data_IF_286701041805
#
_entry.id   IF_286701041805
#
_cell.length_a   1.000
_cell.length_b   1.000
_cell.length_c   1.000
_cell.angle_alpha   90.00
_cell.angle_beta   90.00
_cell.angle_gamma   90.00
#
_symmetry.space_group_name_H-M   'P 1'
#
loop_
_entity.id
_entity.type
_entity.pdbx_description
1 polymer ?
#
# COMPACT_ATOMS: atom_id res chain seq x y z
N UNK A 1 46.89 -6.35 -70.87
CA UNK A 1 45.56 -6.69 -69.95
C UNK A 1 45.77 -6.72 -68.77
N UNK A 2 46.42 -7.56 -68.33
CA UNK A 2 46.66 -7.96 -66.68
C UNK A 2 46.73 -7.03 -65.90
N UNK A 3 47.46 -5.98 -66.42
CA UNK A 3 47.97 -4.81 -65.56
C UNK A 3 46.93 -3.90 -64.88
N UNK A 4 45.46 -3.80 -66.00
CA UNK A 4 44.46 -3.01 -65.39
C UNK A 4 43.82 -3.80 -64.19
N UNK A 5 43.76 -5.28 -64.56
CA UNK A 5 43.19 -6.19 -63.41
C UNK A 5 44.12 -6.06 -62.01
N UNK A 6 45.20 -5.89 -62.30
CA UNK A 6 46.02 -5.98 -60.56
C UNK A 6 45.77 -4.19 -60.20
N UNK A 7 45.79 -3.46 -61.19
CA UNK A 7 45.40 -1.90 -60.03
C UNK A 7 43.75 -2.07 -59.91
N UNK A 8 43.04 -2.57 -60.30
CA UNK A 8 41.69 -2.93 -60.13
C UNK A 8 41.84 -3.56 -58.71
N UNK A 9 42.50 -4.60 -58.62
CA UNK A 9 42.27 -5.54 -57.22
C UNK A 9 42.93 -4.58 -56.60
N UNK A 10 44.09 -3.99 -56.88
CA UNK A 10 44.68 -2.98 -55.69
C UNK A 10 43.90 -2.15 -55.06
N UNK A 11 42.87 -1.30 -55.62
CA UNK A 11 41.67 -0.33 -55.75
C UNK A 11 41.01 -0.54 -54.62
N UNK A 12 40.72 -2.08 -54.77
CA UNK A 12 39.59 -2.51 -53.95
C UNK A 12 40.03 -3.09 -52.92
N UNK A 13 41.14 -3.40 -52.72
CA UNK A 13 42.02 -3.72 -51.62
C UNK A 13 42.49 -2.98 -50.64
N UNK A 14 42.49 -1.52 -51.18
CA UNK A 14 42.30 -0.04 -50.42
C UNK A 14 40.89 0.26 -49.62
N UNK A 15 39.80 -0.24 -50.44
CA UNK A 15 38.46 0.28 -49.82
C UNK A 15 38.14 -0.74 -48.56
N UNK A 16 38.77 -2.33 -49.35
CA UNK A 16 38.16 -3.48 -47.99
C UNK A 16 38.73 -2.47 -46.57
N UNK A 17 39.60 -2.16 -45.83
CA UNK A 17 40.01 -1.84 -44.50
C UNK A 17 38.88 -0.64 -43.86
N UNK A 18 38.27 0.34 -44.69
CA UNK A 18 37.52 1.69 -44.68
C UNK A 18 36.03 0.98 -44.80
N UNK A 19 35.32 0.18 -45.48
CA UNK A 19 34.16 -0.49 -45.10
C UNK A 19 34.35 -1.44 -43.56
N UNK A 20 35.33 -2.01 -43.61
CA UNK A 20 35.50 -2.92 -42.04
C UNK A 20 35.70 -1.27 -40.96
N UNK A 21 36.13 -0.62 -41.31
CA UNK A 21 35.98 0.49 -39.99
C UNK A 21 34.75 0.69 -39.57
N UNK A 22 33.71 1.18 -40.89
CA UNK A 22 32.60 1.88 -41.06
C UNK A 22 31.49 0.70 -39.73
N UNK A 23 31.96 -0.52 -40.45
CA UNK A 23 31.13 -1.51 -39.92
C UNK A 23 31.55 -1.51 -38.15
N UNK A 24 32.15 -1.35 -37.89
CA UNK A 24 32.92 -1.56 -36.45
C UNK A 24 32.65 -0.01 -35.48
N UNK A 25 32.82 0.72 -36.60
CA UNK A 25 32.36 2.04 -36.34
C UNK A 25 30.62 2.24 -35.71
N UNK A 26 29.64 1.25 -36.44
CA UNK A 26 28.68 1.33 -36.39
C UNK A 26 27.70 0.15 -35.15
N UNK A 27 28.66 -0.86 -34.96
CA UNK A 27 28.16 -1.73 -34.13
C UNK A 27 28.87 -1.01 -32.99
N UNK A 28 29.90 -0.18 -32.63
CA UNK A 28 30.28 0.29 -31.28
C UNK A 28 29.10 1.22 -30.70
N UNK A 29 29.21 2.24 -31.88
CA UNK A 29 27.87 3.10 -31.38
C UNK A 29 26.59 2.48 -31.38
N UNK A 30 26.31 1.44 -31.60
CA UNK A 30 25.00 1.02 -31.67
C UNK A 30 25.30 0.22 -29.74
N UNK A 31 26.20 -0.40 -29.33
CA UNK A 31 26.73 -0.77 -27.97
C UNK A 31 26.13 0.24 -27.08
N UNK A 32 27.29 1.47 -27.65
CA UNK A 32 27.15 2.79 -26.40
C UNK A 32 25.24 2.87 -26.52
N UNK A 33 24.61 3.31 -27.45
CA UNK A 33 23.20 3.28 -27.06
C UNK A 33 22.46 2.53 -26.42
N UNK A 34 23.01 0.79 -26.77
CA UNK A 34 21.88 0.23 -25.81
C UNK A 34 22.73 0.38 -24.06
N UNK A 35 23.80 0.45 -24.08
CA UNK A 35 24.46 1.18 -22.84
C UNK A 35 23.81 2.29 -21.84
N UNK A 36 23.64 3.40 -23.19
CA UNK A 36 23.00 4.34 -22.56
C UNK A 36 21.19 4.20 -21.82
N UNK A 37 21.05 3.43 -23.21
CA UNK A 37 19.70 2.91 -22.69
C UNK A 37 19.00 2.31 -21.19
N UNK A 38 20.05 1.28 -21.25
CA UNK A 38 19.93 0.36 -19.95
C UNK A 38 20.01 1.28 -18.61
N UNK A 39 20.61 2.43 -18.73
CA UNK A 39 21.69 3.75 -17.40
C UNK A 39 19.97 4.18 -17.41
N UNK A 40 19.62 4.51 -18.69
CA UNK A 40 17.94 5.45 -18.53
C UNK A 40 16.92 4.29 -18.01
N UNK A 41 16.95 3.02 -18.68
CA UNK A 41 15.91 2.44 -18.11
C UNK A 41 16.25 2.28 -16.35
N UNK A 42 17.32 1.94 -16.00
CA UNK A 42 17.69 1.66 -14.51
C UNK A 42 17.44 2.60 -13.63
N UNK A 43 17.20 4.24 -13.93
CA UNK A 43 17.23 5.64 -14.02
C UNK A 43 15.83 6.03 -13.59
N UNK A 44 15.03 5.08 -14.97
CA UNK A 44 13.28 5.35 -14.29
C UNK A 44 12.47 4.73 -13.21
N UNK A 45 13.36 2.69 -13.48
CA UNK A 45 12.94 2.30 -12.25
C UNK A 45 13.43 2.64 -10.57
N UNK A 46 14.63 3.55 -10.54
CA UNK A 46 14.85 3.21 -9.34
C UNK A 46 13.99 5.32 -9.00
N UNK A 47 13.36 5.83 -10.23
CA UNK A 47 12.78 7.22 -9.49
C UNK A 47 11.76 6.79 -9.58
N UNK A 48 10.81 5.33 -10.34
CA UNK A 48 9.42 5.02 -9.71
C UNK A 48 9.27 4.60 -8.53
N UNK A 49 10.86 3.78 -7.83
CA UNK A 49 10.40 3.35 -6.48
C UNK A 49 10.50 4.60 -5.64
N UNK A 50 11.31 5.66 -5.52
CA UNK A 50 11.56 6.53 -4.87
C UNK A 50 10.35 7.31 -4.48
N UNK A 51 9.58 7.22 -5.63
CA UNK A 51 7.85 8.02 -5.84
C UNK A 51 6.95 7.02 -4.85
N UNK A 52 6.69 5.49 -5.24
CA UNK A 52 6.60 4.46 -4.65
C UNK A 52 6.89 4.98 -2.77
N UNK A 53 8.34 4.59 -2.40
CA UNK A 53 8.01 4.95 -1.45
C UNK A 53 7.81 6.69 -0.55
N UNK A 54 8.02 7.44 -1.49
CA UNK A 54 7.39 9.11 -0.95
C UNK A 54 6.12 8.77 -0.87
N UNK A 55 5.19 8.12 -1.52
CA UNK A 55 4.17 8.00 -1.51
C UNK A 55 3.45 7.21 -0.47
N UNK A 56 4.49 5.79 0.13
CA UNK A 56 3.95 5.55 1.23
C UNK A 56 4.06 6.25 2.29
N UNK A 57 5.21 7.24 2.98
CA UNK A 57 5.40 8.23 3.60
C UNK A 57 4.56 8.62 3.60
N UNK A 58 4.26 9.51 2.83
CA UNK A 58 2.68 10.59 3.07
C UNK A 58 1.88 9.74 3.26
N UNK A 59 1.34 8.96 2.93
CA UNK A 59 0.25 8.04 3.19
C UNK A 59 -0.04 7.53 4.80
N UNK A 60 1.55 7.56 5.14
CA UNK A 60 1.77 7.24 6.40
C UNK A 60 1.53 8.52 7.64
N UNK A 61 1.96 9.48 7.02
CA UNK A 61 2.46 10.82 7.80
C UNK A 61 0.72 11.10 7.69
N UNK A 62 0.17 11.35 6.62
CA UNK A 62 -1.32 11.92 6.76
C UNK A 62 -2.00 10.94 7.65
N UNK A 63 -2.16 9.58 7.39
CA UNK A 63 -2.63 8.81 9.06
C UNK A 63 -2.31 9.08 9.97
N UNK A 64 -0.94 9.49 10.14
CA UNK A 64 -0.72 9.77 12.08
C UNK A 64 -0.99 11.52 11.95
N UNK A 65 -0.81 12.26 11.17
CA UNK A 65 -1.39 13.65 11.34
C UNK A 65 -3.10 13.31 11.61
N UNK A 66 -3.79 12.74 11.24
CA UNK A 66 -5.28 12.25 11.30
C UNK A 66 -5.67 11.69 12.71
N UNK A 67 -4.71 11.12 13.27
CA UNK A 67 -4.59 9.89 14.39
C UNK A 67 -3.80 11.41 15.59
N UNK A 68 -2.85 12.51 15.37
CA UNK A 68 -2.77 13.11 16.58
C UNK A 68 -3.52 14.31 16.63
N UNK A 69 -4.20 14.34 17.39
CA UNK A 69 -5.10 14.88 17.81
C UNK A 69 -4.21 15.85 18.65
N UNK A 70 -4.79 17.33 18.70
CA UNK A 70 -3.90 18.44 19.18
C UNK A 70 -3.15 18.40 19.93
N UNK A 71 -2.11 18.32 20.00
CA UNK A 71 -1.14 18.85 21.14
C UNK A 71 -1.46 19.97 22.37
N UNK A 72 -2.27 19.72 22.67
CA UNK A 72 -2.13 20.44 23.87
C UNK A 72 -1.18 20.12 24.71
N UNK A 73 -0.19 21.04 25.30
CA UNK A 73 0.87 21.06 26.14
C UNK A 73 0.94 20.20 27.62
N UNK A 74 -0.24 19.75 28.09
CA UNK A 74 -1.24 19.43 28.89
C UNK A 74 -1.29 18.15 28.93
N UNK A 75 0.08 17.32 29.06
CA UNK A 75 0.14 15.81 29.27
C UNK A 75 -1.41 14.89 29.65
N UNK A 76 -2.37 15.17 31.01
CA UNK A 76 -3.72 14.89 31.07
C UNK A 76 -4.48 15.18 30.30
N UNK A 77 -4.42 16.49 29.12
CA UNK A 77 -5.92 16.91 28.29
C UNK A 77 -5.57 15.18 27.27
N UNK A 78 -3.98 15.52 26.61
CA UNK A 78 -4.01 14.44 25.74
C UNK A 78 -4.32 13.00 26.04
N UNK A 79 -3.77 12.68 27.33
CA UNK A 79 -4.11 11.50 27.69
C UNK A 79 -5.74 11.44 27.94
N UNK A 80 -6.51 12.40 28.10
CA UNK A 80 -8.32 12.28 28.48
C UNK A 80 -8.63 12.14 26.98
N UNK A 81 -7.98 12.66 25.75
CA UNK A 81 -8.58 12.61 24.56
C UNK A 81 -8.25 11.45 23.80
N UNK A 82 -7.31 10.58 23.99
CA UNK A 82 -6.72 9.43 23.66
C UNK A 82 -7.85 8.34 24.50
N UNK A 83 -8.21 8.34 25.47
CA UNK A 83 -8.96 7.07 26.05
C UNK A 83 -10.31 7.40 25.50
N UNK A 84 -11.22 8.81 25.43
CA UNK A 84 -12.53 8.93 24.60
C UNK A 84 -12.91 8.25 23.93
N UNK A 85 -12.12 7.76 22.78
CA UNK A 85 -12.75 6.39 21.85
C UNK A 85 -12.82 5.12 22.60
N UNK A 86 -11.87 4.54 23.34
CA UNK A 86 -11.60 3.61 24.53
C UNK A 86 -12.90 3.56 25.31
N UNK A 87 -13.09 4.68 25.97
CA UNK A 87 -14.13 5.23 27.15
C UNK A 87 -15.76 4.79 26.69
N UNK A 88 -15.95 5.23 25.07
CA UNK A 88 -17.17 5.18 24.71
C UNK A 88 -17.26 3.84 24.12
N UNK A 89 -16.32 3.02 23.57
CA UNK A 89 -16.55 1.59 23.42
C UNK A 89 -17.16 0.91 24.97
N UNK A 90 -16.14 1.19 25.89
CA UNK A 90 -16.32 0.65 27.27
C UNK A 90 -17.56 0.88 27.76
N UNK A 91 -18.32 1.82 27.68
CA UNK A 91 -19.54 2.21 28.23
C UNK A 91 -20.46 2.15 27.02
N UNK A 92 -20.43 1.50 26.07
CA UNK A 92 -21.76 1.16 25.05
C UNK A 92 -21.65 -0.25 25.55
N UNK A 93 -20.74 -1.12 25.59
CA UNK A 93 -20.49 -2.28 25.89
C UNK A 93 -20.55 -2.56 27.32
N UNK A 94 -20.81 -1.95 28.41
CA UNK A 94 -20.68 -2.52 29.79
C UNK A 94 -22.66 -2.29 29.54
N UNK A 95 -22.82 -0.91 29.06
CA UNK A 95 -24.39 -1.08 29.08
C UNK A 95 -24.99 -1.64 28.29
N UNK A 96 -24.83 -2.36 27.21
CA UNK A 96 -25.22 -3.41 26.61
C UNK A 96 -25.21 -4.49 27.45
N UNK A 97 -24.17 -5.01 28.20
CA UNK A 97 -23.83 -6.39 29.26
C UNK A 97 -24.47 -5.95 30.28
N UNK A 98 -25.01 -5.25 30.96
CA UNK A 98 -25.93 -4.33 31.82
C UNK A 98 -27.41 -4.75 31.23
N UNK A 99 -28.23 -4.13 30.55
CA UNK A 99 -29.29 -4.66 29.49
C UNK A 99 -29.41 -6.59 29.53
N UNK A 100 -28.36 -6.81 29.30
CA UNK A 100 -28.39 -8.33 28.96
C UNK A 100 -28.41 -8.83 30.39
N UNK A 101 -27.55 -8.72 31.23
CA UNK A 101 -27.79 -8.60 32.64
C UNK A 101 -28.97 -8.77 33.78
N UNK A 102 -29.81 -7.65 32.73
CA UNK A 102 -31.06 -7.03 33.58
C UNK A 102 -32.23 -8.23 33.02
N UNK A 103 -32.44 -8.19 31.66
CA UNK A 103 -32.57 -9.33 31.09
C UNK A 103 -32.87 -10.67 31.39
N UNK A 104 -31.57 -11.10 31.54
CA UNK A 104 -31.73 -12.56 32.11
C UNK A 104 -31.97 -12.45 33.45
N UNK A 105 -32.11 -11.66 34.24
CA UNK A 105 -32.57 -11.80 36.16
C UNK A 105 -34.29 -11.70 35.70
N UNK A 106 -34.84 -11.04 34.48
CA UNK A 106 -36.30 -10.99 34.41
C UNK A 106 -37.13 -12.18 33.77
N UNK A 107 -35.78 -13.45 33.46
CA UNK A 107 -36.38 -14.56 33.42
C UNK A 107 -36.48 -15.25 34.30
N UNK A 108 -37.64 -15.30 34.69
CA UNK A 108 -38.04 -16.95 35.71
C UNK A 108 -37.74 -18.04 35.17
N UNK A 109 -37.37 -18.68 36.20
CA UNK A 109 -36.74 -19.64 36.09
C UNK A 109 -37.34 -21.25 35.19
N UNK A 110 -38.80 -20.91 34.83
CA UNK A 110 -39.38 -21.94 33.67
C UNK A 110 -39.58 -21.59 32.36
N UNK A 111 -38.97 -20.41 31.91
CA UNK A 111 -38.82 -20.09 30.74
C UNK A 111 -38.98 -20.76 29.79
N UNK A 112 -39.32 -21.27 28.54
CA UNK A 112 -38.97 -22.21 27.86
C UNK A 112 -37.88 -21.77 26.85
N UNK A 113 -37.01 -22.82 25.93
CA UNK A 113 -36.00 -22.97 25.48
C UNK A 113 -35.91 -21.56 24.67
N UNK A 114 -37.24 -21.25 23.66
CA UNK A 114 -37.56 -20.07 22.69
C UNK A 114 -37.17 -18.61 23.36
N UNK A 115 -37.36 -18.39 24.79
CA UNK A 115 -37.08 -17.03 25.27
C UNK A 115 -35.54 -17.00 25.03
N UNK A 116 -34.63 -17.72 25.14
CA UNK A 116 -33.30 -17.48 25.10
C UNK A 116 -32.75 -16.96 24.01
N UNK A 117 -33.25 -17.72 22.59
CA UNK A 117 -33.05 -17.29 21.04
C UNK A 117 -33.77 -15.94 20.99
N UNK A 118 -34.92 -15.40 21.56
CA UNK A 118 -35.08 -14.07 21.56
C UNK A 118 -34.18 -13.07 22.14
N UNK A 119 -33.48 -13.77 22.86
CA UNK A 119 -32.56 -12.91 23.88
C UNK A 119 -31.25 -12.33 23.21
N UNK A 120 -31.07 -12.96 21.93
CA UNK A 120 -29.77 -13.05 21.20
C UNK A 120 -30.52 -12.81 19.42
N UNK A 121 -31.02 -11.39 19.51
CA UNK A 121 -32.13 -11.58 17.95
C UNK A 121 -31.24 -11.18 16.89
N UNK A 122 -31.27 -11.10 15.80
CA UNK A 122 -30.42 -10.03 14.98
C UNK A 122 -30.41 -8.57 15.20
N UNK A 123 -31.40 -8.16 15.91
CA UNK A 123 -30.87 -6.74 16.60
C UNK A 123 -29.60 -6.81 17.46
N UNK A 124 -28.89 -7.74 18.31
CA UNK A 124 -27.86 -7.77 18.71
C UNK A 124 -26.50 -8.33 18.22
N UNK A 125 -26.95 -9.08 17.18
CA UNK A 125 -25.95 -9.40 15.98
C UNK A 125 -25.44 -8.08 15.21
N UNK A 126 -26.12 -7.34 14.66
CA UNK A 126 -25.88 -6.01 14.00
C UNK A 126 -24.98 -5.08 15.12
N UNK A 127 -25.93 -4.77 16.28
CA UNK A 127 -24.92 -4.10 17.16
C UNK A 127 -23.62 -4.55 17.30
N UNK A 128 -23.45 -5.71 17.75
CA UNK A 128 -21.94 -6.72 17.94
C UNK A 128 -21.06 -6.32 16.73
N UNK A 129 -21.82 -6.65 15.13
CA UNK A 129 -21.08 -6.41 14.36
C UNK A 129 -20.74 -5.06 14.04
N UNK A 130 -21.43 -4.25 14.28
CA UNK A 130 -21.18 -2.88 14.62
C UNK A 130 -20.06 -2.27 15.45
N UNK A 131 -19.82 -2.79 16.56
CA UNK A 131 -19.35 -2.33 17.57
C UNK A 131 -17.54 -3.08 16.96
N UNK A 132 -17.54 -4.39 16.01
CA UNK A 132 -16.40 -5.13 15.61
C UNK A 132 -15.83 -4.03 14.40
N UNK A 133 -16.67 -3.70 13.92
CA UNK A 133 -16.67 -2.74 12.22
C UNK A 133 -16.26 -1.18 12.79
N UNK A 134 -16.45 -0.88 14.07
CA UNK A 134 -16.11 -0.21 14.68
C UNK A 134 -14.49 -0.02 15.01
N UNK A 135 -14.46 -0.74 15.80
CA UNK A 135 -12.77 -0.98 16.14
C UNK A 135 -11.89 -1.57 15.28
N UNK A 136 -12.32 -2.61 14.65
CA UNK A 136 -11.44 -3.30 13.19
C UNK A 136 -11.60 -2.92 12.29
N UNK A 137 -12.58 -1.76 11.26
CA UNK A 137 -12.57 -1.39 10.24
C UNK A 137 -11.89 -0.44 9.76
N UNK A 138 -11.37 0.67 10.35
CA UNK A 138 -10.07 1.44 10.68
C UNK A 138 -8.82 0.90 9.77
N UNK A 139 -8.19 -0.67 10.69
CA UNK A 139 -7.58 -1.48 9.99
C UNK A 139 -8.00 -2.52 8.86
N UNK A 140 -9.14 -2.72 8.65
CA UNK A 140 -9.74 -2.96 7.69
C UNK A 140 -9.37 -2.52 6.25
N UNK A 141 -10.01 -0.97 6.17
CA UNK A 141 -10.29 0.24 5.30
C UNK A 141 -8.77 0.40 4.63
N UNK A 142 -7.96 0.25 5.52
CA UNK A 142 -6.32 0.84 4.93
C UNK A 142 -6.06 0.25 4.17
N UNK A 143 -6.22 -1.13 4.06
CA UNK A 143 -5.83 -2.57 3.33
C UNK A 143 -6.69 -2.62 1.52
N UNK A 144 -7.47 -2.32 1.66
CA UNK A 144 -8.53 -2.69 0.41
C UNK A 144 -8.55 -1.29 -0.43
N UNK A 145 -7.98 0.41 -0.10
CA UNK A 145 -7.30 1.08 -1.07
C UNK A 145 -5.92 1.04 -1.47
N UNK A 146 -5.62 -0.29 -1.83
CA UNK A 146 -4.06 -0.68 -2.54
C UNK A 146 -4.79 -0.71 -3.95
#
# INVERSE_FOLDING_TARGET
MITLLSTLIGFLSSLLPDAVKLYRDHQDRAHELQILHLQLQQQREGNAQRLDEIHQQTSFAEAQALYQTWKSDIRWVDALNGTVRPVLAYAFFGMYLLIKCLQYSLIETQALPWAFDRLWGEEDQAIFAGIIAFYFGQRAMGKVRK
#
